data_IF_266320476746
#
_entry.id   IF_266320476746
#
_cell.length_a   1.000
_cell.length_b   1.000
_cell.length_c   1.000
_cell.angle_alpha   90.00
_cell.angle_beta   90.00
_cell.angle_gamma   90.00
#
_symmetry.space_group_name_H-M   'P 1'
#
loop_
_entity.id
_entity.type
_entity.pdbx_description
1 polymer ?
#
# COMPACT_ATOMS: atom_id res chain seq x y z
N UNK A 1 10.91 -2.77 -10.08
CA UNK A 1 10.20 -2.71 -8.95
C UNK A 1 8.96 -2.00 -8.66
N UNK A 2 7.93 -2.45 -7.66
CA UNK A 2 6.73 -1.90 -8.29
C UNK A 2 6.07 -0.72 -7.61
N UNK A 3 5.10 -0.11 -8.30
CA UNK A 3 4.60 1.24 -7.68
C UNK A 3 3.10 1.13 -7.25
N UNK A 4 3.01 1.40 -5.82
CA UNK A 4 1.76 1.28 -5.55
C UNK A 4 1.43 3.01 -5.26
N UNK A 5 0.58 3.66 -5.73
CA UNK A 5 -0.23 5.01 -5.32
C UNK A 5 -1.43 4.94 -4.44
N UNK A 6 -1.48 5.19 -3.53
CA UNK A 6 -2.86 5.00 -2.56
C UNK A 6 -3.49 6.35 -1.89
N UNK A 7 -4.58 6.17 -1.44
CA UNK A 7 -5.33 7.02 -1.64
C UNK A 7 -5.97 7.96 -2.10
N UNK A 8 -6.25 7.88 -3.43
CA UNK A 8 -6.70 8.17 -4.54
C UNK A 8 -8.08 8.43 -5.01
N UNK A 9 -8.12 9.76 -5.09
CA UNK A 9 -10.25 10.68 -4.73
C UNK A 9 -10.41 11.11 -6.01
N UNK A 10 -9.56 11.61 -6.73
CA UNK A 10 -9.57 12.85 -8.03
C UNK A 10 -9.56 11.71 -8.87
N UNK A 11 -10.44 11.68 -10.21
CA UNK A 11 -10.20 10.72 -11.11
C UNK A 11 -9.29 11.39 -12.24
N UNK A 12 -9.20 12.62 -12.39
CA UNK A 12 -8.39 13.20 -13.39
C UNK A 12 -6.78 13.05 -13.20
N UNK A 13 -6.58 13.45 -11.67
CA UNK A 13 -5.26 12.44 -11.11
C UNK A 13 -5.24 11.02 -10.94
N UNK A 14 -6.16 10.50 -11.02
CA UNK A 14 -6.17 8.98 -11.36
C UNK A 14 -5.72 8.41 -13.22
N UNK A 15 -6.32 8.64 -13.85
CA UNK A 15 -6.09 8.67 -15.05
C UNK A 15 -4.49 9.42 -15.33
N UNK A 16 -3.79 9.80 -14.87
CA UNK A 16 -2.24 10.32 -14.88
C UNK A 16 -1.23 9.11 -13.87
N UNK A 17 -2.02 8.74 -12.88
CA UNK A 17 -1.35 8.02 -11.95
C UNK A 17 -1.16 6.63 -12.72
N UNK A 18 -2.14 6.10 -13.09
CA UNK A 18 -2.47 5.12 -13.66
C UNK A 18 -1.62 4.40 -15.13
N UNK A 19 -0.69 5.50 -15.51
CA UNK A 19 0.11 5.61 -16.66
C UNK A 19 1.07 5.03 -15.83
N UNK A 20 1.64 5.12 -14.61
CA UNK A 20 3.17 4.92 -14.31
C UNK A 20 3.10 4.17 -13.20
N UNK A 21 2.08 4.02 -12.66
CA UNK A 21 1.65 3.03 -10.90
C UNK A 21 1.15 1.49 -11.62
N UNK A 22 1.72 0.43 -10.72
CA UNK A 22 1.18 -0.59 -11.52
C UNK A 22 0.05 -0.84 -10.31
N UNK A 23 0.00 -0.20 -8.98
CA UNK A 23 -1.30 -0.46 -8.21
C UNK A 23 -1.58 0.77 -8.14
N UNK A 24 -3.31 1.18 -7.86
CA UNK A 24 -3.95 2.55 -7.32
C UNK A 24 -4.78 2.49 -6.51
N UNK A 25 -4.55 2.93 -5.01
CA UNK A 25 -5.26 2.18 -3.71
C UNK A 25 -6.34 3.48 -3.34
N UNK A 26 -7.98 2.82 -3.34
CA UNK A 26 -8.81 3.44 -3.08
C UNK A 26 -9.06 3.06 -1.89
N UNK A 27 -9.35 4.33 -0.90
CA UNK A 27 -10.07 4.03 0.79
C UNK A 27 -11.23 3.94 0.88
N UNK A 28 -11.78 2.65 1.79
CA UNK A 28 -13.15 2.57 1.85
C UNK A 28 -13.12 2.71 3.36
N UNK A 29 -12.41 3.33 4.33
CA UNK A 29 -12.20 3.00 6.12
C UNK A 29 -12.79 4.69 6.29
N UNK A 30 -14.05 5.22 6.64
CA UNK A 30 -14.92 6.16 6.69
C UNK A 30 -14.28 7.01 7.19
N UNK A 31 -13.61 7.15 8.48
CA UNK A 31 -12.54 7.66 9.22
C UNK A 31 -11.45 8.35 8.64
N UNK A 32 -11.11 7.73 7.73
CA UNK A 32 -9.98 8.39 6.56
C UNK A 32 -10.31 9.81 5.82
N UNK A 33 -9.45 11.15 6.02
CA UNK A 33 -9.60 11.81 5.41
C UNK A 33 -9.62 11.98 3.45
N UNK A 34 -9.33 10.88 3.36
CA UNK A 34 -8.68 9.68 1.83
C UNK A 34 -10.09 9.47 1.53
N UNK A 35 -11.06 8.90 2.49
CA UNK A 35 -11.94 8.02 2.24
C UNK A 35 -12.68 8.49 0.57
N UNK A 36 -12.96 7.03 0.00
CA UNK A 36 -13.79 6.70 -1.13
C UNK A 36 -15.32 6.17 -1.18
N UNK A 37 -16.34 6.79 -1.99
CA UNK A 37 -17.00 6.24 -2.34
C UNK A 37 -17.35 5.15 -3.54
N UNK A 38 -17.08 6.22 -4.53
CA UNK A 38 -16.46 5.05 -5.76
C UNK A 38 -15.69 5.48 -6.38
N UNK A 39 -14.96 4.75 -7.48
CA UNK A 39 -13.98 3.98 -8.07
C UNK A 39 -14.27 4.57 -9.80
N UNK A 40 -12.64 4.92 -10.39
CA UNK A 40 -13.36 5.36 -11.57
C UNK A 40 -13.08 3.95 -11.71
N UNK A 41 -13.29 3.38 -13.83
CA UNK A 41 -12.55 2.01 -13.91
C UNK A 41 -10.79 2.48 -14.62
N UNK A 42 -10.15 1.34 -14.16
CA UNK A 42 -8.19 1.37 -14.64
C UNK A 42 -8.50 0.66 -15.94
N UNK A 43 -7.32 0.97 -16.88
CA UNK A 43 -7.30 0.29 -17.79
C UNK A 43 -5.56 -0.57 -17.69
N UNK A 44 -4.92 0.55 -16.67
CA UNK A 44 -3.50 0.00 -16.90
C UNK A 44 -2.75 0.12 -15.70
N UNK A 45 -3.62 0.29 -14.63
CA UNK A 45 -3.08 -0.72 -12.97
C UNK A 45 -3.95 -1.15 -12.64
N UNK A 46 -3.66 -2.00 -11.23
CA UNK A 46 -4.16 -2.57 -11.04
C UNK A 46 -5.18 -1.83 -9.17
N UNK A 47 -6.40 -1.90 -9.45
CA UNK A 47 -7.00 -1.15 -8.36
C UNK A 47 -7.07 -1.48 -7.67
N UNK A 48 -6.62 -1.34 -6.09
CA UNK A 48 -6.74 -1.69 -4.82
C UNK A 48 -8.01 -1.42 -4.43
N UNK A 49 -8.97 -2.10 -2.95
CA UNK A 49 -9.26 -1.40 -2.27
C UNK A 49 -8.80 -1.11 -0.62
N UNK A 50 -8.68 -0.65 -0.11
CA UNK A 50 -8.23 -0.76 1.33
C UNK A 50 -9.04 0.05 2.15
N UNK A 51 -8.89 -1.25 2.93
CA UNK A 51 -10.13 -1.34 4.27
C UNK A 51 -9.05 -1.26 6.00
N UNK A 52 -10.23 -1.27 7.07
CA UNK A 52 -9.44 -1.42 8.65
C UNK A 52 -10.59 -2.10 8.78
N UNK A 53 -10.27 -3.26 9.54
CA UNK A 53 -11.27 -3.99 10.39
C UNK A 53 -12.70 -4.39 9.90
N UNK A 54 -12.62 -4.69 8.14
CA UNK A 54 -13.80 -4.86 7.66
C UNK A 54 -14.36 -6.16 7.69
N UNK A 55 -15.63 -6.95 7.55
CA UNK A 55 -16.32 -7.70 7.43
C UNK A 55 -16.24 -8.36 6.25
N UNK A 56 -16.01 -9.61 5.82
CA UNK A 56 -15.81 -10.52 4.75
C UNK A 56 -16.65 -10.04 3.18
N UNK A 57 -18.06 -9.99 4.39
CA UNK A 57 -19.33 -9.38 3.77
C UNK A 57 -19.03 -8.12 2.84
N UNK A 58 -18.85 -6.78 3.30
CA UNK A 58 -18.34 -5.78 3.26
C UNK A 58 -17.16 -5.65 2.10
N UNK A 59 -16.12 -6.44 2.23
CA UNK A 59 -15.31 -6.37 1.28
C UNK A 59 -15.46 -7.56 -0.05
N UNK A 60 -16.28 -7.92 -0.02
CA UNK A 60 -16.90 -8.83 -0.96
C UNK A 60 -17.84 -8.07 -2.24
N UNK A 61 -18.72 -7.21 -1.27
CA UNK A 61 -19.48 -6.29 -1.69
C UNK A 61 -18.53 -5.28 -2.60
N UNK A 62 -17.67 -5.06 -1.98
CA UNK A 62 -16.87 -3.42 -2.74
C UNK A 62 -15.90 -4.69 -4.11
N UNK A 63 -15.35 -5.20 -3.98
CA UNK A 63 -14.75 -5.99 -4.92
C UNK A 63 -15.80 -6.28 -5.89
N UNK A 64 -17.10 -6.49 -5.75
CA UNK A 64 -18.06 -6.44 -7.21
C UNK A 64 -18.33 -5.65 -7.51
N UNK A 65 -18.89 -4.29 -6.31
CA UNK A 65 -18.56 -3.05 -7.09
C UNK A 65 -18.02 -2.23 -8.09
N UNK A 66 -16.45 -1.95 -6.66
CA UNK A 66 -15.65 -1.67 -7.47
C UNK A 66 -14.59 -2.50 -8.91
N UNK A 67 -15.28 -3.50 -9.02
CA UNK A 67 -14.33 -4.57 -9.74
C UNK A 67 -12.64 -4.40 -9.37
N UNK A 68 -12.58 -4.52 -7.96
CA UNK A 68 -10.99 -4.56 -7.21
C UNK A 68 -10.22 -5.60 -7.94
N UNK A 69 -8.81 -5.42 -8.09
CA UNK A 69 -8.14 -6.62 -8.39
C UNK A 69 -7.42 -6.78 -7.43
N UNK A 70 -7.23 -6.39 -6.69
CA UNK A 70 -6.80 -6.32 -4.91
C UNK A 70 -7.10 -5.55 -4.14
N UNK A 71 -6.84 -6.44 -2.35
CA UNK A 71 -7.89 -5.75 -1.21
C UNK A 71 -6.16 -5.98 -0.59
N UNK A 72 -6.35 -4.11 0.25
CA UNK A 72 -5.46 -4.04 1.51
C UNK A 72 -6.24 -3.94 3.02
N UNK A 73 -5.50 -5.00 3.42
CA UNK A 73 -6.45 -4.93 5.01
C UNK A 73 -5.24 -4.59 6.02
N UNK A 74 -5.44 -3.40 6.84
CA UNK A 74 -5.00 -2.46 6.88
C UNK A 74 -5.11 -2.19 8.62
N UNK A 75 -5.86 -3.27 9.00
CA UNK A 75 -6.30 -3.05 10.47
C UNK A 75 -6.04 -4.19 11.26
N UNK A 76 -6.48 -5.29 12.34
CA UNK A 76 -6.33 -6.03 13.05
C UNK A 76 -6.70 -7.18 12.09
N UNK A 77 -7.00 -7.51 10.92
CA UNK A 77 -7.90 -8.35 10.33
C UNK A 77 -6.58 -9.96 11.00
N UNK A 78 -7.21 -10.93 11.10
CA UNK A 78 -7.27 -12.54 11.65
C UNK A 78 -6.58 -13.19 9.50
N UNK A 79 -6.08 -13.99 10.37
CA UNK A 79 -5.31 -14.85 8.96
C UNK A 79 -6.57 -15.28 7.67
N UNK A 80 -7.57 -15.85 9.27
CA UNK A 80 -9.18 -16.45 8.39
C UNK A 80 -9.59 -15.55 7.38
N UNK A 81 -9.66 -14.44 7.17
CA UNK A 81 -9.87 -13.10 6.36
C UNK A 81 -9.65 -12.86 5.59
N UNK A 82 -8.13 -12.86 5.40
CA UNK A 82 -7.09 -12.88 4.41
C UNK A 82 -6.98 -14.24 3.36
N UNK A 83 -6.79 -15.25 3.74
CA UNK A 83 -7.66 -16.73 3.21
C UNK A 83 -8.87 -16.73 2.68
N UNK A 84 -9.93 -16.54 2.73
CA UNK A 84 -11.10 -16.14 2.32
C UNK A 84 -10.90 -15.34 0.91
N UNK A 85 -10.38 -14.03 1.13
CA UNK A 85 -10.29 -13.18 0.41
C UNK A 85 -9.38 -13.51 -0.49
N UNK A 86 -8.44 -14.75 -0.68
CA UNK A 86 -7.54 -14.88 -1.49
C UNK A 86 -8.02 -15.67 -2.81
N UNK A 87 -8.93 -16.22 -2.28
CA UNK A 87 -9.59 -17.02 -3.58
C UNK A 87 -10.42 -15.95 -4.48
N UNK A 88 -10.47 -15.14 -4.33
CA UNK A 88 -11.23 -14.19 -5.21
C UNK A 88 -10.28 -12.72 -5.33
N UNK A 89 -9.59 -12.29 -5.23
CA UNK A 89 -8.55 -11.72 -5.55
C UNK A 89 -7.35 -11.38 -4.89
N UNK A 90 -6.04 -11.07 -5.01
CA UNK A 90 -5.17 -10.30 -4.30
C UNK A 90 -5.07 -10.12 -3.20
N UNK A 91 -4.41 -10.11 -2.19
CA UNK A 91 -4.71 -9.65 -0.55
C UNK A 91 -2.84 -9.20 -0.48
N UNK A 92 -3.10 -7.88 -0.09
CA UNK A 92 -2.07 -7.26 0.93
C UNK A 92 -2.76 -7.15 2.35
N UNK A 93 -1.64 -7.41 3.19
CA UNK A 93 -1.74 -7.26 4.71
C UNK A 93 -0.97 -6.52 5.32
N UNK A 94 -1.12 -5.20 5.67
CA UNK A 94 -0.60 -4.38 6.26
C UNK A 94 -0.04 -4.04 7.34
N UNK A 95 1.19 -4.07 7.86
CA UNK A 95 1.51 -4.17 9.42
C UNK A 95 2.04 -2.63 9.55
N UNK A 96 1.67 -2.09 10.84
CA UNK A 96 2.38 -0.99 11.21
C UNK A 96 4.13 -1.28 11.90
N UNK A 97 5.13 -1.10 11.94
CA UNK A 97 6.22 -1.47 11.73
C UNK A 97 7.01 -0.34 12.63
N UNK A 98 7.79 -0.31 13.84
CA UNK A 98 8.42 0.27 14.60
C UNK A 98 9.95 -0.50 14.85
N UNK A 99 10.96 0.33 15.80
CA UNK A 99 12.09 -0.71 15.97
C UNK A 99 11.84 -1.64 16.89
N UNK A 100 10.27 -1.85 17.86
CA UNK A 100 10.67 -3.31 18.31
C UNK A 100 9.30 -4.03 17.93
N UNK A 101 8.86 -3.90 16.36
CA UNK A 101 8.50 -5.08 15.42
C UNK A 101 8.60 -6.21 15.26
N UNK A 102 8.06 -7.33 15.81
CA UNK A 102 8.62 -8.86 15.84
C UNK A 102 7.53 -9.32 14.80
N UNK A 103 8.67 -10.05 13.53
CA UNK A 103 7.87 -10.50 12.42
C UNK A 103 8.05 -11.65 12.43
N UNK A 104 7.97 -12.50 13.53
CA UNK A 104 7.43 -13.65 14.15
C UNK A 104 5.84 -13.50 13.45
N UNK A 105 5.12 -12.49 13.98
CA UNK A 105 3.78 -11.97 13.57
C UNK A 105 3.12 -11.88 11.92
N UNK A 106 4.00 -12.33 11.34
CA UNK A 106 3.75 -12.52 9.64
C UNK A 106 3.88 -13.81 9.75
N UNK A 107 4.29 -14.54 10.27
CA UNK A 107 4.15 -15.68 9.41
C UNK A 107 3.06 -16.42 9.98
N UNK A 108 2.05 -16.34 10.50
CA UNK A 108 0.64 -16.39 10.32
C UNK A 108 -0.48 -16.52 9.29
N UNK A 109 0.50 -15.26 8.33
CA UNK A 109 -0.42 -14.82 6.94
C UNK A 109 0.49 -15.39 6.08
N UNK A 110 1.65 -16.01 5.63
CA UNK A 110 2.43 -16.07 4.81
C UNK A 110 1.46 -17.22 3.75
N UNK A 111 1.30 -17.55 3.63
CA UNK A 111 0.28 -18.86 2.81
C UNK A 111 -1.00 -17.77 2.27
N UNK A 112 -1.50 -16.87 3.09
CA UNK A 112 -3.03 -16.36 2.62
C UNK A 112 -2.78 -14.50 2.52
N UNK A 113 -1.85 -14.42 1.91
CA UNK A 113 -1.65 -13.09 1.19
C UNK A 113 -0.72 -13.14 0.28
N UNK A 114 -0.43 -12.05 -1.03
CA UNK A 114 -0.10 -12.02 -2.12
C UNK A 114 1.55 -11.04 -1.77
N UNK A 115 1.13 -10.06 -0.60
CA UNK A 115 2.47 -9.20 -0.09
C UNK A 115 1.54 -8.91 1.08
N UNK A 116 2.90 -8.81 1.90
CA UNK A 116 2.69 -7.63 2.92
C UNK A 116 3.10 -6.37 2.45
N UNK A 117 2.70 -5.35 3.55
CA UNK A 117 2.97 -4.24 3.64
C UNK A 117 3.48 -3.62 4.90
N UNK A 118 4.36 -2.92 4.76
CA UNK A 118 5.03 -2.57 6.19
C UNK A 118 5.13 -0.96 5.98
N UNK A 119 4.14 -0.28 6.78
CA UNK A 119 4.04 0.97 7.15
C UNK A 119 4.68 1.26 8.13
N UNK A 120 4.72 2.53 8.71
CA UNK A 120 5.50 2.81 10.01
C UNK A 120 3.75 2.65 10.97
N UNK A 121 4.58 2.24 11.97
CA UNK A 121 3.15 2.32 12.93
C UNK A 121 2.87 4.01 13.81
N UNK A 122 1.63 3.91 14.22
CA UNK A 122 0.78 5.30 13.98
C UNK A 122 -0.37 4.88 15.59
N UNK A 123 -0.51 5.60 16.17
CA UNK A 123 -2.09 5.56 16.77
C UNK A 123 -3.14 5.33 15.91
N UNK A 124 -3.14 5.90 15.17
CA UNK A 124 -4.12 6.16 13.48
C UNK A 124 -4.07 5.53 12.44
N UNK A 125 -4.10 4.96 12.06
CA UNK A 125 -4.21 4.16 10.68
C UNK A 125 -4.11 4.64 9.72
N UNK A 126 -2.12 4.75 9.29
CA UNK A 126 -1.84 5.44 7.90
C UNK A 126 -1.42 6.97 8.07
N UNK A 127 -1.23 7.07 7.09
CA UNK A 127 -1.03 8.74 6.72
C UNK A 127 0.04 9.79 7.52
N UNK A 128 0.37 9.38 8.29
CA UNK A 128 1.04 10.29 9.72
C UNK A 128 2.53 11.19 8.92
N UNK A 129 3.02 10.83 7.93
CA UNK A 129 3.93 11.06 7.23
C UNK A 129 5.12 11.05 7.73
N UNK A 130 5.24 9.99 8.84
CA UNK A 130 6.53 9.80 9.70
C UNK A 130 7.58 8.75 9.14
N UNK A 131 8.68 7.93 9.46
CA UNK A 131 9.66 7.33 9.18
C UNK A 131 9.62 6.62 10.49
N UNK A 132 9.96 5.15 10.18
CA UNK A 132 10.84 4.16 10.93
C UNK A 132 11.99 3.90 10.25
N UNK A 133 12.60 3.28 10.99
CA UNK A 133 14.10 3.17 10.74
C UNK A 133 13.80 1.77 9.97
N UNK A 134 14.30 1.61 8.68
CA UNK A 134 14.04 0.84 7.46
C UNK A 134 15.59 -0.39 7.88
N UNK A 135 16.37 -0.38 8.19
CA UNK A 135 17.13 -1.49 9.17
C UNK A 135 16.45 -2.47 9.93
N UNK A 136 15.38 -2.48 10.50
CA UNK A 136 14.57 -3.24 11.25
C UNK A 136 13.99 -4.02 10.05
N UNK A 137 13.64 -3.93 8.47
CA UNK A 137 13.53 -4.91 7.68
C UNK A 137 14.36 -6.24 7.35
N UNK A 138 15.93 -5.97 7.90
CA UNK A 138 16.38 -7.25 7.85
C UNK A 138 16.45 -8.14 8.66
N UNK A 139 15.20 -8.11 9.65
CA UNK A 139 14.97 -8.76 10.57
C UNK A 139 13.24 -9.96 10.25
N UNK A 140 12.94 -9.44 8.96
CA UNK A 140 11.77 -10.22 8.24
C UNK A 140 12.41 -11.27 7.56
N UNK A 141 12.63 -12.36 7.81
CA UNK A 141 12.87 -13.84 7.41
C UNK A 141 12.09 -14.59 6.62
N UNK A 142 10.92 -13.83 6.33
CA UNK A 142 9.66 -14.21 5.71
C UNK A 142 9.60 -14.49 4.11
N UNK A 143 8.98 -15.79 3.58
CA UNK A 143 8.91 -15.80 2.15
C UNK A 143 7.99 -15.14 1.18
N UNK A 144 6.87 -14.27 2.15
CA UNK A 144 5.96 -13.16 1.35
C UNK A 144 6.81 -12.36 1.10
N UNK A 145 6.55 -11.84 -0.19
CA UNK A 145 7.21 -10.33 -1.27
C UNK A 145 6.09 -9.08 -0.29
N UNK A 146 6.93 -8.08 0.02
CA UNK A 146 6.32 -6.60 0.39
C UNK A 146 6.80 -5.89 -0.39
N UNK A 147 5.65 -4.68 0.21
CA UNK A 147 5.95 -3.04 -0.12
C UNK A 147 6.20 -2.54 1.06
N UNK A 148 7.43 -1.50 0.93
CA UNK A 148 7.76 -0.65 1.55
C UNK A 148 6.69 0.73 1.70
N UNK A 149 6.34 1.50 3.05
CA UNK A 149 5.28 2.09 3.11
C UNK A 149 5.45 2.99 4.44
N UNK A 150 4.92 4.43 4.58
CA UNK A 150 5.10 5.08 5.55
C UNK A 150 6.23 5.99 5.59
N UNK A 151 6.02 7.39 5.36
CA UNK A 151 6.90 8.44 5.29
C UNK A 151 7.92 8.41 4.18
N UNK A 152 6.94 7.69 3.09
CA UNK A 152 8.15 7.93 1.71
C UNK A 152 7.56 9.01 1.08
N UNK A 153 9.20 10.16 0.89
CA UNK A 153 9.09 10.98 0.41
C UNK A 153 10.79 11.40 -0.74
N UNK A 154 10.34 12.54 -1.66
CA UNK A 154 11.17 12.36 -2.62
C UNK A 154 12.98 12.61 -1.91
N UNK A 155 13.15 12.97 -0.88
CA UNK A 155 14.79 12.83 -0.26
C UNK A 155 15.16 11.64 0.03
N UNK A 156 14.02 10.50 0.18
CA UNK A 156 14.51 9.22 -0.01
C UNK A 156 14.91 8.12 -1.02
N UNK A 157 15.03 8.87 -2.16
CA UNK A 157 15.36 7.73 -3.47
C UNK A 157 16.19 6.79 -3.23
N UNK A 158 17.76 7.37 -3.08
CA UNK A 158 19.00 7.05 -2.54
C UNK A 158 18.35 5.83 -1.79
N UNK A 159 17.91 6.12 -0.35
CA UNK A 159 17.72 4.92 0.51
C UNK A 159 16.93 4.04 -0.09
N UNK A 160 16.19 3.93 -0.86
CA UNK A 160 15.09 3.44 -1.61
C UNK A 160 15.65 2.45 -2.27
N UNK A 161 16.58 2.92 -3.59
CA UNK A 161 17.27 2.19 -4.61
C UNK A 161 18.66 1.74 -3.87
N UNK A 162 19.29 1.76 -2.59
CA UNK A 162 20.01 1.02 -2.07
C UNK A 162 19.43 -0.25 -1.11
N UNK A 163 18.14 0.21 -0.64
CA UNK A 163 17.40 -0.81 0.27
C UNK A 163 17.78 -2.61 -0.41
N UNK A 164 18.35 -3.29 -0.17
CA UNK A 164 18.27 -4.51 -0.23
C UNK A 164 18.12 -5.67 0.73
N UNK A 165 17.07 -6.19 -0.06
CA UNK A 165 16.29 -7.40 0.71
C UNK A 165 15.83 -8.31 -0.10
N UNK A 166 15.73 -9.42 -0.14
CA UNK A 166 15.33 -10.24 -1.33
C UNK A 166 13.77 -10.56 -1.29
N UNK A 167 13.01 -10.33 -0.43
CA UNK A 167 11.72 -9.80 -0.67
C UNK A 167 11.31 -8.25 -0.64
N UNK A 168 12.00 -7.50 -0.82
CA UNK A 168 11.58 -6.26 -1.28
C UNK A 168 11.28 -6.43 -2.77
N UNK A 169 9.35 -5.74 -2.86
CA UNK A 169 9.17 -6.00 -4.65
C UNK A 169 8.69 -4.34 -5.03
N UNK A 170 8.32 -3.66 -3.46
CA UNK A 170 7.78 -2.32 -4.57
C UNK A 170 7.65 -1.30 -2.85
N UNK A 171 7.23 -0.24 -3.36
CA UNK A 171 6.94 1.04 -2.64
C UNK A 171 5.55 1.45 -2.68
N UNK A 172 4.98 1.65 -1.18
CA UNK A 172 3.53 2.46 -1.58
C UNK A 172 3.82 3.92 -1.38
N UNK A 173 3.43 4.60 -2.01
CA UNK A 173 3.02 5.97 -2.06
C UNK A 173 1.95 6.83 -1.31
N UNK A 174 2.20 7.63 -1.20
CA UNK A 174 0.49 8.59 0.01
C UNK A 174 1.17 9.93 0.40
N UNK A 175 1.04 9.98 1.38
CA UNK A 175 1.01 11.59 2.54
C UNK A 175 2.18 12.69 1.65
N UNK A 176 3.51 11.86 1.52
CA UNK A 176 4.63 12.32 1.16
C UNK A 176 4.29 13.06 -0.24
N UNK A 177 3.44 12.72 -0.95
CA UNK A 177 3.01 13.27 -2.60
C UNK A 177 1.69 13.82 -2.74
N UNK A 178 1.38 14.82 -1.53
CA UNK A 178 0.37 15.21 -1.69
C UNK A 178 0.54 16.98 -1.42
N UNK A 179 -0.41 18.07 -2.06
CA UNK A 179 -0.70 19.22 -1.72
C UNK A 179 -1.46 19.24 -0.20
N UNK A 180 -2.67 18.17 -0.09
CA UNK A 180 -3.64 18.12 0.50
C UNK A 180 -4.16 16.83 0.66
N UNK A 181 -4.86 16.16 1.80
CA UNK A 181 -4.76 14.97 1.76
C UNK A 181 -6.44 14.54 0.40
N UNK A 182 -5.70 13.52 -0.37
CA UNK A 182 -5.80 12.81 -1.37
C UNK A 182 -5.99 13.83 -3.24
N UNK A 183 -5.02 14.92 -2.98
CA UNK A 183 -4.82 15.67 -3.82
C UNK A 183 -3.49 15.22 -3.89
N UNK A 184 -2.97 14.62 -5.07
CA UNK A 184 -1.82 14.27 -5.10
C UNK A 184 -1.19 15.32 -6.16
N UNK A 185 0.15 15.51 -5.74
CA UNK A 185 1.42 15.94 -6.69
C UNK A 185 2.09 15.20 -7.89
N UNK A 186 1.39 15.22 -8.69
CA UNK A 186 1.78 14.09 -9.81
C UNK A 186 2.72 14.85 -10.76
N UNK A 187 3.34 15.64 -10.45
CA UNK A 187 4.66 16.13 -10.74
C UNK A 187 6.22 15.60 -9.98
N UNK A 188 5.46 15.60 -8.67
CA UNK A 188 6.35 15.20 -8.00
C UNK A 188 6.21 13.67 -8.03
N UNK A 189 5.23 12.96 -8.12
CA UNK A 189 5.26 11.68 -8.39
C UNK A 189 6.22 11.20 -9.24
N UNK A 190 5.62 11.60 -10.54
CA UNK A 190 6.95 11.25 -11.76
C UNK A 190 8.27 11.66 -11.33
N UNK A 191 8.42 12.73 -11.12
CA UNK A 191 10.03 12.93 -10.65
C UNK A 191 10.54 11.66 -9.74
N UNK A 192 9.75 11.45 -8.80
CA UNK A 192 10.38 10.87 -7.90
C UNK A 192 10.46 9.22 -8.09
N UNK A 193 9.69 8.85 -8.92
CA UNK A 193 9.95 7.34 -9.61
C UNK A 193 10.76 7.34 -10.61
N UNK A 194 10.94 8.61 -11.75
CA UNK A 194 11.86 8.72 -12.51
C UNK A 194 13.52 8.54 -12.09
N UNK A 195 13.53 9.21 -10.49
CA UNK A 195 14.68 8.94 -9.99
C UNK A 195 14.96 7.32 -9.21
N UNK A 196 14.04 6.93 -9.57
CA UNK A 196 13.97 5.63 -8.67
C UNK A 196 14.69 4.30 -9.89
N UNK A 197 14.41 4.28 -10.99
CA UNK A 197 14.30 3.97 -12.34
C UNK A 197 15.45 4.30 -13.16
N UNK A 198 16.05 5.63 -13.13
CA UNK A 198 17.16 6.26 -13.54
C UNK A 198 18.63 5.33 -13.07
N UNK A 199 19.70 4.13 -13.44
CA UNK A 199 20.74 3.64 -12.78
C UNK A 199 22.06 5.36 -13.69
N UNK A 200 22.14 6.13 -12.92
CA UNK A 200 23.55 6.10 -12.96
C UNK A 200 24.39 5.75 -12.47
#
# INVERSE_FOLDING_TARGET
>A
MLIKVCGMRNFNQVKEVELFADFVGFIFYQNSERFVNQTPTLKFAEKVGVFVNPTFQEVQRHITIHSLDAVQLHGQELPELCSSLREKVKVIKAFGVDSTFNFQRTTRYDSFVDFFLFDTKTPLYGGSGRQYDWSVLSNYLGETPFFLSGGIRPSLANSIRNLKHSKFRGIDLNSGFEHSPSDKDIDKLKKFIKQLTTHE
#
